data_IF_209244064667
#
_entry.id   IF_209244064667
#
_cell.length_a   1.000
_cell.length_b   1.000
_cell.length_c   1.000
_cell.angle_alpha   90.00
_cell.angle_beta   90.00
_cell.angle_gamma   90.00
#
_symmetry.space_group_name_H-M   'P 1'
#
loop_
_entity.id
_entity.type
_entity.pdbx_description
1 polymer ?
#
# COMPACT_ATOMS: atom_id res chain seq x y z
N UNK A 1 -10.66 -3.82 -18.87
CA UNK A 1 -9.92 -2.66 -18.27
C UNK A 1 -10.21 -2.48 -16.69
N UNK A 2 -9.39 -3.88 -15.86
CA UNK A 2 -10.09 -3.32 -14.46
C UNK A 2 -9.82 -2.13 -13.74
N UNK A 3 -9.95 -1.69 -12.72
CA UNK A 3 -10.05 -0.63 -12.00
C UNK A 3 -9.23 -0.78 -10.50
N UNK A 4 -8.23 -0.11 -10.19
CA UNK A 4 -8.04 -0.29 -9.38
C UNK A 4 -8.65 0.15 -8.39
N UNK A 5 -8.41 -0.39 -7.00
CA UNK A 5 -9.13 -0.03 -5.98
C UNK A 5 -9.18 1.68 -5.37
N UNK A 6 -7.26 1.74 -5.76
CA UNK A 6 -7.09 2.74 -4.76
C UNK A 6 -7.40 4.31 -6.19
N UNK A 7 -7.53 4.23 -6.85
CA UNK A 7 -7.65 4.82 -8.37
C UNK A 7 -9.23 5.14 -8.38
N UNK A 8 -10.06 4.24 -7.93
CA UNK A 8 -11.48 4.19 -8.19
C UNK A 8 -11.96 4.73 -6.54
N UNK A 9 -11.21 4.79 -5.33
CA UNK A 9 -12.05 5.66 -4.31
C UNK A 9 -11.18 6.73 -4.13
N UNK A 10 -10.22 7.34 -4.40
CA UNK A 10 -9.88 8.61 -4.77
C UNK A 10 -10.71 9.32 -6.10
N UNK A 11 -10.80 8.90 -7.20
CA UNK A 11 -11.81 9.18 -8.27
C UNK A 11 -13.31 9.54 -7.32
N UNK A 12 -14.12 8.62 -6.78
CA UNK A 12 -15.01 8.81 -6.09
C UNK A 12 -15.19 9.83 -4.95
N UNK A 13 -14.08 10.02 -4.18
CA UNK A 13 -14.29 10.98 -3.39
C UNK A 13 -13.89 12.40 -4.29
N UNK A 14 -13.36 12.10 -4.86
CA UNK A 14 -13.14 14.02 -5.72
C UNK A 14 -14.44 14.39 -6.48
N UNK A 15 -15.22 12.90 -6.27
CA UNK A 15 -16.50 13.79 -7.01
C UNK A 15 -17.50 13.66 -5.63
N UNK A 16 -17.69 13.67 -4.54
CA UNK A 16 -18.15 14.03 -3.35
C UNK A 16 -18.30 12.96 -2.29
N UNK A 17 -17.98 11.67 -3.05
CA UNK A 17 -18.54 10.80 -2.59
C UNK A 17 -17.85 10.21 -1.17
N UNK A 18 -17.48 9.70 -0.18
CA UNK A 18 -16.71 9.41 0.54
C UNK A 18 -16.73 7.97 2.11
N UNK A 19 -17.96 7.78 0.92
CA UNK A 19 -18.41 6.46 2.04
C UNK A 19 -17.44 5.11 0.71
N UNK A 20 -16.74 5.10 -0.23
CA UNK A 20 -15.98 3.96 -0.48
C UNK A 20 -14.71 4.20 -0.03
N UNK A 21 -14.20 5.05 0.71
CA UNK A 21 -12.94 5.63 1.30
C UNK A 21 -12.92 4.95 2.99
N UNK A 22 -14.50 5.39 3.72
CA UNK A 22 -14.67 5.56 4.79
C UNK A 22 -15.02 3.41 5.10
N UNK A 23 -15.33 2.76 3.79
CA UNK A 23 -15.82 1.43 3.93
C UNK A 23 -13.88 0.86 3.52
N UNK A 24 -12.99 1.19 2.71
CA UNK A 24 -11.84 0.80 3.05
C UNK A 24 -11.47 0.82 4.15
N UNK A 25 -11.33 2.08 5.24
CA UNK A 25 -10.69 2.34 6.58
C UNK A 25 -11.42 1.62 7.77
N UNK A 26 -12.80 1.18 7.31
CA UNK A 26 -13.42 0.05 8.03
C UNK A 26 -12.88 -1.25 8.13
N UNK A 27 -13.14 -1.86 6.65
CA UNK A 27 -12.51 -3.21 6.84
C UNK A 27 -10.80 -2.80 6.56
N UNK A 28 -10.08 -2.15 6.68
CA UNK A 28 -8.71 -2.39 7.26
C UNK A 28 -8.97 -2.45 9.28
N UNK A 29 -9.44 -1.76 9.63
CA UNK A 29 -9.47 -1.45 10.92
C UNK A 29 -10.12 -3.26 11.60
N UNK A 30 -11.19 -3.51 10.91
CA UNK A 30 -12.23 -5.18 11.37
C UNK A 30 -10.53 -5.91 11.44
N UNK A 31 -9.84 -5.75 10.05
CA UNK A 31 -8.60 -6.78 9.53
C UNK A 31 -7.72 -6.77 10.60
N UNK A 32 -7.31 -5.73 11.08
CA UNK A 32 -6.05 -6.04 12.41
C UNK A 32 -6.66 -6.84 13.45
N UNK A 33 -7.61 -7.28 13.35
CA UNK A 33 -7.24 -8.64 14.27
C UNK A 33 -7.59 -9.75 13.98
N UNK A 34 -7.37 -10.48 12.65
CA UNK A 34 -7.17 -11.84 12.13
C UNK A 34 -5.73 -11.91 12.13
N UNK A 35 -5.31 -13.00 11.79
CA UNK A 35 -4.25 -13.91 11.53
C UNK A 35 -3.34 -13.00 10.44
N UNK A 36 -2.25 -12.69 10.98
CA UNK A 36 -1.15 -11.78 10.28
C UNK A 36 0.56 -12.21 10.75
N UNK A 37 1.22 -11.80 9.55
CA UNK A 37 2.86 -11.75 9.50
C UNK A 37 3.05 -11.14 10.31
N UNK A 38 4.18 -11.14 11.50
CA UNK A 38 4.91 -10.40 12.04
C UNK A 38 6.16 -9.97 11.61
N UNK A 39 6.93 -8.63 11.82
CA UNK A 39 8.10 -8.72 10.90
C UNK A 39 8.53 -7.65 12.15
N UNK A 40 9.70 -7.39 12.46
CA UNK A 40 10.31 -6.10 13.43
C UNK A 40 11.16 -4.94 12.59
N UNK A 41 11.50 -4.20 12.77
CA UNK A 41 12.01 -2.92 11.76
C UNK A 41 12.29 -1.81 12.75
N UNK A 42 13.72 -1.37 12.88
CA UNK A 42 14.07 -0.50 13.72
C UNK A 42 13.58 -0.90 15.55
N UNK A 43 13.24 -2.09 15.51
CA UNK A 43 12.80 -2.15 16.99
C UNK A 43 11.43 -1.89 17.24
N UNK A 44 10.87 -1.47 16.57
CA UNK A 44 9.43 -1.45 16.32
C UNK A 44 8.64 -3.00 15.62
N UNK A 45 7.27 -3.26 16.32
CA UNK A 45 6.47 -4.19 15.55
C UNK A 45 5.66 -3.83 14.52
N UNK A 46 5.92 -4.51 13.25
CA UNK A 46 4.88 -4.27 12.30
C UNK A 46 4.51 -5.61 11.95
N UNK A 47 3.10 -5.99 10.95
CA UNK A 47 2.13 -7.08 10.80
C UNK A 47 2.28 -6.72 9.39
N UNK A 48 1.60 -7.82 8.34
CA UNK A 48 1.29 -7.77 7.01
C UNK A 48 0.55 -9.36 6.64
N UNK A 49 -0.53 -8.71 6.01
CA UNK A 49 -1.48 -10.15 5.42
C UNK A 49 -1.57 -9.32 3.78
N UNK A 50 -2.10 -10.27 3.26
CA UNK A 50 -2.96 -10.18 1.99
C UNK A 50 -4.40 -10.22 2.07
N UNK A 51 -4.86 -9.18 1.31
CA UNK A 51 -6.38 -9.09 1.40
C UNK A 51 -6.70 -9.10 -0.88
N UNK A 52 -7.65 -9.74 -0.59
CA UNK A 52 -8.04 -10.40 -1.79
C UNK A 52 -9.18 -8.97 -2.36
N UNK A 53 -9.54 -8.76 -3.79
CA UNK A 53 -10.37 -8.10 -4.36
C UNK A 53 -11.58 -8.50 -3.56
N UNK A 54 -12.10 -9.56 -3.69
CA UNK A 54 -13.27 -10.30 -2.77
C UNK A 54 -14.11 -9.35 -2.04
N UNK A 55 -13.29 -8.63 -0.96
CA UNK A 55 -13.20 -8.01 0.44
C UNK A 55 -14.21 -6.29 -0.04
N UNK A 56 -13.78 -6.08 -1.36
CA UNK A 56 -13.90 -4.67 -1.80
C UNK A 56 -14.84 -4.89 -3.31
N UNK A 57 -15.29 -5.91 -3.11
CA UNK A 57 -16.70 -6.21 -4.21
C UNK A 57 -17.34 -4.91 -4.55
N UNK A 58 -17.77 -4.51 -3.41
CA UNK A 58 -18.65 -3.43 -3.11
C UNK A 58 -18.51 -2.37 -3.87
N UNK A 59 -17.01 -2.00 -3.90
CA UNK A 59 -16.29 -0.89 -4.37
C UNK A 59 -15.64 -0.55 -5.88
N UNK A 60 -15.00 -1.94 -5.83
CA UNK A 60 -14.71 -2.24 -7.50
C UNK A 60 -15.07 -3.74 -7.82
N UNK A 61 -15.32 -4.04 -8.74
CA UNK A 61 -15.66 -5.16 -9.85
C UNK A 61 -14.22 -5.49 -10.30
N UNK A 62 -13.39 -5.77 -9.72
CA UNK A 62 -12.30 -6.35 -10.59
C UNK A 62 -12.37 -8.03 -9.71
N UNK A 63 -11.98 -8.94 -11.15
CA UNK A 63 -11.22 -10.03 -10.55
C UNK A 63 -9.59 -10.35 -10.05
N UNK A 64 -9.97 -10.84 -8.80
CA UNK A 64 -8.70 -11.49 -8.77
C UNK A 64 -7.44 -10.24 -8.27
N UNK A 65 -7.47 -9.42 -8.01
CA UNK A 65 -6.62 -9.23 -7.50
C UNK A 65 -6.17 -8.80 -6.11
N UNK A 66 -4.97 -8.82 -5.57
CA UNK A 66 -4.39 -8.73 -4.69
C UNK A 66 -3.77 -7.60 -3.61
N UNK A 67 -3.65 -7.42 -2.43
CA UNK A 67 -3.36 -5.86 -1.80
C UNK A 67 -2.41 -7.20 -0.61
N UNK A 68 -1.53 -6.03 -0.48
CA UNK A 68 -0.32 -5.96 0.57
C UNK A 68 -1.12 -5.03 1.93
N UNK A 69 -2.01 -5.28 3.26
CA UNK A 69 -2.07 -5.03 4.21
C UNK A 69 -0.66 -4.43 5.24
N UNK A 70 -0.05 -3.40 5.62
CA UNK A 70 1.07 -3.22 6.49
C UNK A 70 0.65 -2.00 7.31
N UNK A 71 0.90 -2.78 8.56
CA UNK A 71 0.41 -1.52 9.80
C UNK A 71 1.42 -1.48 11.02
N UNK A 72 1.51 -1.36 11.71
CA UNK A 72 1.74 -1.34 13.34
C UNK A 72 0.70 -0.16 14.01
N UNK A 73 0.67 -1.35 14.86
CA UNK A 73 -0.39 -0.21 16.48
C UNK A 73 0.41 0.32 17.36
N UNK A 74 2.08 0.41 16.95
CA UNK A 74 2.79 0.75 17.78
C UNK A 74 2.72 2.40 17.24
N UNK A 75 3.11 2.51 15.83
CA UNK A 75 3.08 3.41 15.60
C UNK A 75 2.20 4.23 14.23
N UNK A 76 1.15 3.98 14.62
CA UNK A 76 -0.01 4.38 13.84
C UNK A 76 0.04 4.20 12.34
N UNK A 77 0.81 2.96 11.88
CA UNK A 77 1.40 3.11 10.34
C UNK A 77 -0.03 2.71 9.84
N UNK A 78 -0.50 2.83 8.79
CA UNK A 78 -1.33 2.02 8.11
C UNK A 78 -1.00 2.02 6.27
N UNK A 79 -0.88 1.27 5.45
CA UNK A 79 -0.57 0.90 4.35
C UNK A 79 -1.50 -0.28 3.33
N UNK A 80 -1.63 0.53 1.99
CA UNK A 80 -2.42 -0.92 1.40
C UNK A 80 -1.53 -0.82 0.27
N UNK A 81 -0.33 -1.42 -0.33
CA UNK A 81 -0.29 -1.74 -1.69
C UNK A 81 -0.56 -2.67 -2.59
N UNK A 82 -0.75 -2.15 -3.94
CA UNK A 82 -0.89 -3.34 -4.90
C UNK A 82 0.00 -4.71 -4.89
N UNK A 83 -0.88 -6.13 -4.67
CA UNK A 83 0.34 -6.76 -5.16
C UNK A 83 0.04 -7.40 -6.61
N UNK A 84 1.12 -7.25 -7.61
CA UNK A 84 1.23 -7.99 -8.57
C UNK A 84 2.38 -8.92 -8.61
N UNK A 85 1.80 -9.78 -9.61
CA UNK A 85 2.77 -11.17 -9.32
C UNK A 85 3.83 -10.75 -10.77
N UNK A 86 4.90 -10.60 -10.37
CA UNK A 86 6.12 -11.17 -10.98
C UNK A 86 6.04 -11.76 -12.37
N UNK A 87 6.91 -11.80 -13.01
CA UNK A 87 7.16 -12.55 -14.11
C UNK A 87 7.88 -13.82 -13.64
N UNK A 88 7.68 -15.07 -13.95
CA UNK A 88 8.42 -16.25 -13.93
C UNK A 88 9.85 -16.03 -14.61
N UNK A 89 11.34 -16.03 -14.02
CA UNK A 89 12.09 -16.06 -14.91
C UNK A 89 11.92 -17.52 -16.00
N UNK A 90 12.67 -17.49 -16.38
CA UNK A 90 12.67 -18.24 -17.62
C UNK A 90 12.85 -19.97 -17.16
N UNK A 91 13.05 -20.24 -15.79
CA UNK A 91 13.39 -21.46 -15.16
C UNK A 91 12.53 -22.33 -14.30
N UNK A 92 11.27 -21.25 -14.52
CA UNK A 92 9.91 -21.28 -13.47
C UNK A 92 9.70 -21.15 -12.06
N UNK A 93 10.80 -20.27 -11.74
CA UNK A 93 11.54 -20.96 -10.18
C UNK A 93 10.81 -19.98 -9.63
N UNK A 94 10.61 -19.14 -9.27
CA UNK A 94 10.20 -17.60 -8.95
C UNK A 94 9.18 -16.85 -9.36
N UNK A 95 8.06 -16.51 -8.10
CA UNK A 95 7.12 -15.43 -8.47
C UNK A 95 7.04 -14.20 -7.47
N UNK A 96 8.30 -13.53 -7.75
CA UNK A 96 8.69 -12.70 -7.07
C UNK A 96 7.12 -11.42 -7.25
N UNK A 97 6.54 -10.51 -6.08
CA UNK A 97 5.87 -10.20 -5.39
C UNK A 97 6.84 -8.41 -6.35
N UNK A 98 5.71 -7.98 -7.08
CA UNK A 98 5.86 -6.37 -7.18
C UNK A 98 4.92 -5.43 -6.60
N UNK A 99 5.63 -4.57 -5.75
CA UNK A 99 5.18 -3.11 -5.47
C UNK A 99 5.83 -2.24 -6.50
N UNK A 100 4.94 -1.09 -6.79
CA UNK A 100 5.15 0.15 -7.53
C UNK A 100 4.33 1.21 -6.90
N UNK A 101 3.89 0.92 -6.11
CA UNK A 101 3.10 2.51 -5.00
C UNK A 101 2.50 1.29 -4.08
N UNK A 102 2.33 2.66 -3.13
CA UNK A 102 1.92 2.25 -1.61
C UNK A 102 0.91 3.46 -1.08
N UNK A 103 -0.38 3.01 -0.88
CA UNK A 103 -1.27 3.93 -0.40
C UNK A 103 -1.53 4.41 0.95
N UNK A 104 -0.40 5.13 1.74
CA UNK A 104 -0.35 5.42 3.28
C UNK A 104 -1.49 6.23 3.51
N UNK A 105 -2.49 5.71 4.54
CA UNK A 105 -3.65 5.58 4.84
C UNK A 105 -2.90 6.76 6.64
N UNK A 106 -2.34 6.36 6.97
CA UNK A 106 -1.80 7.08 8.32
C UNK A 106 -0.30 7.23 8.29
N UNK A 107 0.45 8.02 9.10
CA UNK A 107 1.93 7.70 9.45
C UNK A 107 2.51 8.51 10.36
N UNK A 108 3.09 7.68 11.41
CA UNK A 108 3.75 8.82 12.59
C UNK A 108 4.67 9.00 12.22
N UNK A 109 5.55 8.34 11.50
CA UNK A 109 7.01 8.37 11.06
C UNK A 109 7.04 9.94 11.14
N UNK A 110 8.28 10.67 11.73
CA UNK A 110 8.50 12.10 11.75
C UNK A 110 9.40 12.61 10.21
N UNK A 111 9.43 11.81 9.45
CA UNK A 111 9.82 12.28 8.03
C UNK A 111 8.90 12.08 6.78
N UNK A 112 7.43 11.22 7.65
CA UNK A 112 6.52 11.16 7.02
C UNK A 112 5.44 11.22 8.00
N UNK A 113 5.28 12.14 8.55
CA UNK A 113 3.48 12.25 8.93
C UNK A 113 2.49 12.56 8.46
N UNK A 114 1.37 11.51 8.23
CA UNK A 114 0.37 11.29 7.92
C UNK A 114 -0.76 11.36 8.27
N UNK A 115 -1.47 12.81 9.01
CA UNK A 115 -2.86 12.76 9.92
C UNK A 115 -4.39 12.74 9.26
N UNK A 116 -4.01 13.54 8.26
CA UNK A 116 -5.43 14.15 7.92
C UNK A 116 -6.37 13.32 6.59
N UNK A 117 -5.21 13.25 5.80
CA UNK A 117 -5.56 12.50 3.81
C UNK A 117 -4.18 11.27 3.80
N UNK A 118 -4.79 10.49 3.37
CA UNK A 118 -4.40 9.24 2.88
C UNK A 118 -3.46 9.73 1.57
N UNK A 119 -2.26 9.09 1.40
CA UNK A 119 -1.60 9.70 -0.04
C UNK A 119 -0.71 8.32 -0.77
N UNK A 120 -0.96 8.73 -1.85
CA UNK A 120 -0.35 7.45 -2.33
C UNK A 120 1.10 7.94 -3.16
N UNK A 121 2.10 6.93 -3.21
CA UNK A 121 2.97 7.32 -3.48
C UNK A 121 3.96 6.76 -3.87
N UNK A 122 5.03 6.66 -4.91
CA UNK A 122 6.04 5.64 -5.67
C UNK A 122 6.53 5.05 -4.54
N UNK A 123 6.97 3.62 -4.49
CA UNK A 123 7.79 2.81 -3.52
C UNK A 123 9.27 3.08 -3.70
N UNK A 124 9.73 3.77 -2.31
CA UNK A 124 10.98 3.77 -2.63
C UNK A 124 11.93 2.56 -2.48
N UNK A 125 11.38 1.52 -2.17
CA UNK A 125 11.90 -0.12 -2.50
C UNK A 125 11.97 -0.74 -3.28
N UNK A 126 12.58 -1.79 -3.89
CA UNK A 126 12.07 -2.47 -5.19
C UNK A 126 12.18 -3.80 -4.19
N UNK A 127 11.15 -4.44 -4.54
CA UNK A 127 10.86 -5.98 -4.13
C UNK A 127 11.34 -6.46 -5.03
N UNK A 128 12.27 -7.79 -4.44
CA UNK A 128 13.20 -8.67 -5.42
C UNK A 128 13.40 -10.10 -4.49
N UNK A 129 12.73 -9.92 -3.07
CA UNK A 129 12.87 -11.57 -2.33
C UNK A 129 10.91 -12.22 -2.60
N UNK A 130 11.24 -13.74 -2.96
CA UNK A 130 10.04 -14.08 -3.11
C UNK A 130 8.82 -13.64 -1.73
N UNK A 131 7.93 -14.27 -1.93
CA UNK A 131 6.71 -13.64 -1.11
C UNK A 131 7.32 -14.80 -0.08
N UNK A 132 7.45 -15.70 0.14
CA UNK A 132 8.17 -16.23 1.59
C UNK A 132 9.12 -15.71 2.31
N UNK A 133 9.71 -14.65 1.90
CA UNK A 133 11.02 -14.16 2.17
C UNK A 133 10.27 -12.42 2.57
N UNK A 134 9.24 -11.83 1.96
CA UNK A 134 8.75 -10.42 1.78
C UNK A 134 8.74 -9.73 3.27
N UNK A 135 9.15 -10.06 4.14
CA UNK A 135 9.35 -9.49 5.32
C UNK A 135 10.65 -9.08 5.30
N UNK A 136 12.14 -9.23 4.57
CA UNK A 136 12.98 -8.28 4.49
C UNK A 136 12.57 -7.07 3.95
N UNK A 137 12.25 -7.15 2.70
CA UNK A 137 12.10 -6.25 1.50
C UNK A 137 11.08 -5.32 2.68
N UNK A 138 9.82 -5.79 3.13
CA UNK A 138 8.79 -4.56 4.01
C UNK A 138 10.09 -3.95 5.26
N UNK A 139 10.86 -4.93 5.80
CA UNK A 139 11.75 -4.12 6.73
C UNK A 139 12.35 -3.06 6.12
N UNK A 140 13.30 -3.28 4.59
CA UNK A 140 14.00 -2.04 4.07
C UNK A 140 12.72 -1.07 3.45
N UNK A 141 11.10 -1.01 2.94
CA UNK A 141 10.39 -0.25 2.71
C UNK A 141 10.55 0.66 4.19
N UNK A 142 9.77 -0.19 5.43
CA UNK A 142 9.25 0.77 6.74
C UNK A 142 11.07 1.41 7.12
N UNK A 143 12.49 1.51 6.58
CA UNK A 143 12.92 2.28 7.08
C UNK A 143 13.72 3.25 6.11
N UNK A 144 13.10 2.63 4.61
CA UNK A 144 13.26 3.93 3.82
C UNK A 144 12.66 5.20 4.11
N UNK A 145 11.16 4.57 4.13
CA UNK A 145 9.72 5.61 4.38
C UNK A 145 10.30 6.40 5.83
N UNK A 146 10.93 5.82 6.80
CA UNK A 146 11.29 6.73 8.03
C UNK A 146 12.31 7.83 7.50
N UNK A 147 13.33 7.39 6.85
CA UNK A 147 14.71 7.98 6.34
C UNK A 147 14.67 9.12 5.39
N UNK A 148 14.88 10.41 6.16
CA UNK A 148 14.40 11.83 5.87
C UNK A 148 15.17 12.21 4.35
N UNK A 149 16.95 10.90 4.38
CA UNK A 149 17.35 11.64 3.00
C UNK A 149 16.57 11.01 1.64
N UNK A 150 15.61 10.23 1.67
CA UNK A 150 15.04 9.36 0.65
C UNK A 150 14.23 10.21 0.33
N UNK A 151 14.05 10.59 -1.68
CA UNK A 151 13.36 11.33 -1.97
C UNK A 151 11.86 10.19 -2.30
N UNK A 152 11.02 11.15 -1.66
CA UNK A 152 9.26 10.32 -1.67
C UNK A 152 9.06 11.48 -2.74
N UNK A 153 8.04 10.60 -3.72
CA UNK A 153 6.93 11.19 -4.90
C UNK A 153 5.29 10.26 -4.43
N UNK A 154 4.68 11.69 -4.52
CA UNK A 154 2.96 11.70 -4.81
C UNK A 154 3.11 11.30 -5.86
N UNK A 155 1.22 10.39 -6.11
CA UNK A 155 0.72 10.56 -7.25
C UNK A 155 -0.48 10.99 -6.86
N UNK A 156 -0.58 12.25 -7.64
CA UNK A 156 -1.89 13.60 -7.67
C UNK A 156 -2.82 13.25 -8.73
N UNK A 157 -4.11 12.98 -8.55
CA UNK A 157 -4.85 12.64 -9.52
C UNK A 157 -5.67 14.21 -9.84
N UNK A 158 -4.86 14.88 -11.15
CA UNK A 158 -5.57 16.17 -11.79
C UNK A 158 -6.10 15.86 -12.82
N UNK A 159 -7.45 16.70 -13.17
CA UNK A 159 -8.71 16.88 -13.75
C UNK A 159 -8.59 16.82 -14.76
N UNK A 160 -7.40 17.30 -15.60
CA UNK A 160 -6.51 17.90 -17.07
C UNK A 160 -5.74 17.01 -17.83
N UNK A 161 -5.22 15.88 -17.06
CA UNK A 161 -4.11 15.17 -17.83
C UNK A 161 -4.65 13.56 -16.93
N UNK A 162 -3.70 12.87 -17.80
CA UNK A 162 -4.06 11.20 -17.60
C UNK A 162 -2.73 10.95 -16.31
N UNK A 163 -2.03 11.69 -15.65
CA UNK A 163 -0.90 11.55 -14.56
C UNK A 163 -0.29 12.59 -14.15
N UNK A 164 -0.35 12.97 -12.67
CA UNK A 164 0.55 14.04 -11.97
C UNK A 164 1.30 13.21 -11.02
N UNK A 165 2.67 13.72 -11.14
CA UNK A 165 3.95 13.09 -9.87
C UNK A 165 3.92 14.16 -9.12
N UNK A 166 3.88 14.65 -8.00
CA UNK A 166 4.20 15.68 -7.33
C UNK A 166 5.45 15.25 -6.64
N UNK A 167 6.26 15.86 -6.09
CA UNK A 167 7.89 15.40 -5.27
C UNK A 167 7.22 16.26 -3.92
N UNK A 168 7.12 14.94 -3.07
CA UNK A 168 6.46 15.22 -1.52
C UNK A 168 8.14 15.61 -0.71
N UNK A 169 9.51 14.85 -1.02
CA UNK A 169 10.76 14.63 -0.88
C UNK A 169 11.71 14.76 -1.59
#
# INVERSE_FOLDING_TARGET
>A
MSIDLIDRVLYLKKRGNEKPQEEVFRWISENETEPQTEFISDGKKYYWKIISSEKFKNIIDEDITEWFLIFSSESEFKALAKKRDGIENLIGQKKEPKISTIWILKSDFESLKINDKPILIWSPHRFERPIENIDYDFKQLISKLNNPNIKLTEFILDPKSKTYQNRIR
#
